data_IF_562055410387
#
_entry.id   IF_562055410387
#
_cell.length_a   1.000
_cell.length_b   1.000
_cell.length_c   1.000
_cell.angle_alpha   90.00
_cell.angle_beta   90.00
_cell.angle_gamma   90.00
#
_symmetry.space_group_name_H-M   'P 1'
#
loop_
_entity.id
_entity.type
_entity.pdbx_description
1 polymer ?
#
# COMPACT_ATOMS: atom_id res chain seq x y z
N UNK A 1 -2.47 -7.91 7.18
CA UNK A 1 -2.41 -9.33 7.74
C UNK A 1 -1.67 -10.08 6.81
N UNK A 2 -0.96 -11.18 6.85
CA UNK A 2 -0.27 -12.19 6.36
C UNK A 2 -1.11 -13.05 5.35
N UNK A 3 -2.62 -13.32 5.82
CA UNK A 3 -2.90 -14.07 5.13
C UNK A 3 -3.22 -15.95 5.07
N UNK A 4 -2.31 -15.85 6.15
CA UNK A 4 -2.87 -17.30 6.93
C UNK A 4 -3.83 -18.03 7.22
N UNK A 5 -4.81 -16.88 7.77
CA UNK A 5 -6.19 -17.48 8.13
C UNK A 5 -7.19 -17.23 7.33
N UNK A 6 -6.95 -16.20 5.93
CA UNK A 6 -7.75 -16.53 4.76
C UNK A 6 -8.20 -17.46 4.17
N UNK A 7 -6.57 -18.12 4.11
CA UNK A 7 -5.81 -19.26 3.46
C UNK A 7 -7.20 -20.49 3.61
N UNK A 8 -6.53 -20.27 5.06
CA UNK A 8 -6.68 -21.92 5.82
C UNK A 8 -7.73 -22.27 6.69
N UNK A 9 -8.99 -21.17 6.91
CA UNK A 9 -9.84 -21.35 7.86
C UNK A 9 -11.13 -20.90 6.81
N UNK A 10 -11.89 -22.13 6.76
CA UNK A 10 -13.22 -22.27 5.84
C UNK A 10 -14.16 -21.34 6.44
N UNK A 11 -14.51 -20.02 5.36
CA UNK A 11 -15.50 -19.38 6.13
C UNK A 11 -14.71 -17.82 6.18
N UNK A 12 -13.64 -17.73 6.91
CA UNK A 12 -12.62 -16.80 7.24
C UNK A 12 -13.12 -15.16 6.38
N UNK A 13 -12.89 -15.32 5.58
CA UNK A 13 -13.44 -14.03 4.48
C UNK A 13 -15.06 -13.62 4.54
N UNK A 14 -15.85 -14.34 4.59
CA UNK A 14 -17.16 -14.53 4.91
C UNK A 14 -17.63 -13.66 6.29
N UNK A 15 -16.87 -14.39 7.36
CA UNK A 15 -16.98 -13.85 8.88
C UNK A 15 -16.66 -12.39 8.84
N UNK A 16 -15.69 -11.76 8.23
CA UNK A 16 -14.80 -10.96 8.27
C UNK A 16 -16.06 -9.66 7.34
N UNK A 17 -16.42 -10.46 6.23
CA UNK A 17 -17.15 -9.11 5.79
C UNK A 17 -18.51 -9.43 6.59
N UNK A 18 -19.43 -9.88 6.87
CA UNK A 18 -20.38 -9.78 8.23
C UNK A 18 -20.17 -9.15 9.27
N UNK A 19 -19.35 -9.29 10.06
CA UNK A 19 -18.95 -8.38 10.83
C UNK A 19 -18.26 -6.82 10.70
N UNK A 20 -18.32 -6.26 9.30
CA UNK A 20 -17.98 -5.09 8.76
C UNK A 20 -17.17 -4.87 8.06
N UNK A 21 -16.17 -5.87 7.67
CA UNK A 21 -14.85 -5.36 7.23
C UNK A 21 -14.87 -4.70 5.77
N UNK A 22 -14.28 -4.32 5.67
CA UNK A 22 -14.52 -3.26 3.99
C UNK A 22 -13.65 -3.62 3.30
N UNK A 23 -12.26 -3.95 3.66
CA UNK A 23 -10.65 -3.86 3.38
C UNK A 23 -9.93 -4.69 3.84
N UNK A 24 -9.20 -5.26 3.45
CA UNK A 24 -8.45 -6.34 3.85
C UNK A 24 -6.73 -5.55 3.12
N UNK A 25 -5.87 -5.58 3.54
CA UNK A 25 -4.67 -5.12 3.84
C UNK A 25 -3.54 -6.11 3.62
N UNK A 26 -3.36 -6.83 2.19
CA UNK A 26 -2.99 -8.48 2.18
C UNK A 26 -1.35 -8.08 2.03
N UNK A 27 -0.66 -8.28 2.65
CA UNK A 27 1.09 -8.89 2.58
C UNK A 27 1.42 -9.43 1.19
N UNK A 28 2.21 -8.76 0.34
CA UNK A 28 2.12 -9.94 -0.97
C UNK A 28 3.16 -9.20 -1.78
N UNK A 29 4.58 -9.77 -1.32
CA UNK A 29 5.61 -9.72 -2.31
C UNK A 29 6.38 -10.09 -3.23
N UNK A 30 5.73 -10.29 -3.83
CA UNK A 30 5.69 -11.05 -5.24
C UNK A 30 5.03 -12.34 -5.54
N UNK A 31 5.15 -12.98 -6.86
CA UNK A 31 4.79 -14.02 -7.50
C UNK A 31 5.43 -14.86 -7.77
N UNK A 32 6.53 -15.43 -6.81
CA UNK A 32 7.48 -15.91 -6.68
C UNK A 32 8.00 -16.65 -5.65
N UNK A 33 8.11 -17.74 -5.04
CA UNK A 33 8.50 -18.38 -3.73
C UNK A 33 9.78 -18.17 -3.38
N UNK A 34 10.68 -17.98 -4.77
CA UNK A 34 11.74 -17.40 -3.76
C UNK A 34 11.91 -15.94 -3.09
N UNK A 35 11.02 -15.31 -3.86
CA UNK A 35 11.69 -13.73 -3.14
C UNK A 35 10.39 -13.95 -1.58
N UNK A 36 9.56 -14.86 -1.31
CA UNK A 36 8.71 -15.27 -0.11
C UNK A 36 10.32 -15.45 0.73
N UNK A 37 10.54 -16.87 0.47
CA UNK A 37 12.03 -17.31 1.15
C UNK A 37 12.60 -16.37 1.57
N UNK A 38 13.79 -15.29 0.58
CA UNK A 38 14.22 -14.24 1.30
C UNK A 38 13.81 -13.24 2.29
N UNK A 39 12.30 -12.55 2.25
CA UNK A 39 11.84 -12.42 3.12
C UNK A 39 11.05 -12.31 4.21
N UNK A 40 10.49 -13.85 3.93
CA UNK A 40 9.40 -14.60 4.98
C UNK A 40 10.36 -15.85 5.61
N UNK A 41 11.30 -16.54 5.44
CA UNK A 41 11.91 -17.45 5.65
C UNK A 41 10.95 -18.68 5.05
N UNK A 42 9.96 -18.56 3.76
CA UNK A 42 9.37 -20.05 3.83
C UNK A 42 8.41 -19.78 2.91
N UNK A 43 8.05 -20.43 2.00
CA UNK A 43 6.92 -20.78 1.05
C UNK A 43 5.68 -19.68 0.95
N UNK A 44 5.04 -19.06 0.49
CA UNK A 44 3.87 -18.06 0.88
C UNK A 44 2.91 -18.10 -0.57
N UNK A 45 3.63 -18.21 -1.61
CA UNK A 45 2.47 -17.68 -2.67
C UNK A 45 1.46 -18.45 -2.65
N UNK A 46 1.11 -19.86 -2.47
CA UNK A 46 0.13 -20.45 -2.75
C UNK A 46 -1.24 -20.06 -1.45
N UNK A 47 -0.43 -19.55 -0.37
CA UNK A 47 -1.68 -19.39 0.63
C UNK A 47 -1.85 -17.71 0.37
N UNK A 48 -0.95 -17.04 -0.45
CA UNK A 48 -1.18 -15.44 -1.17
C UNK A 48 -2.91 -15.78 -1.57
N UNK A 49 -2.48 -16.73 -2.69
CA UNK A 49 -3.44 -17.06 -4.11
C UNK A 49 -4.33 -17.21 -3.26
N UNK A 50 -4.74 -18.19 -2.45
CA UNK A 50 -6.18 -18.89 -1.38
C UNK A 50 -6.75 -17.58 -1.09
N UNK A 51 -5.94 -16.43 0.01
CA UNK A 51 -6.58 -15.76 0.45
C UNK A 51 -6.86 -14.94 -0.02
N UNK A 52 -6.60 -14.61 -1.62
CA UNK A 52 -7.11 -13.71 -2.55
C UNK A 52 -8.19 -14.27 -3.27
N UNK A 53 -8.17 -15.27 -3.42
CA UNK A 53 -9.65 -16.52 -4.05
C UNK A 53 -11.09 -16.72 -2.46
N UNK A 54 -10.74 -16.49 -1.63
CA UNK A 54 -11.27 -16.60 -0.70
C UNK A 54 -11.97 -14.86 -0.14
N UNK A 55 -11.13 -14.11 -0.43
CA UNK A 55 -11.75 -12.90 -0.26
C UNK A 55 -13.14 -12.39 -1.70
N UNK A 56 -11.98 -12.90 -3.13
CA UNK A 56 -12.57 -12.87 -4.05
C UNK A 56 -14.06 -13.71 -3.74
N UNK A 57 -14.21 -14.61 -3.79
CA UNK A 57 -15.72 -15.21 -3.33
C UNK A 57 -16.83 -14.67 -2.13
N UNK A 58 -16.13 -14.10 -1.07
CA UNK A 58 -16.70 -13.79 -0.05
C UNK A 58 -17.15 -11.88 -0.54
N UNK A 59 -16.64 -11.63 -1.65
CA UNK A 59 -16.59 -10.09 -2.27
C UNK A 59 -15.99 -9.00 -1.08
N UNK A 60 -15.15 -9.33 -0.94
CA UNK A 60 -14.46 -8.27 0.28
C UNK A 60 -13.26 -7.79 -0.21
N UNK A 61 -13.05 -6.25 -0.71
CA UNK A 61 -11.99 -6.10 -0.99
C UNK A 61 -10.71 -5.80 -0.62
N UNK A 62 -9.25 -5.89 -1.62
CA UNK A 62 -8.21 -6.21 -0.98
C UNK A 62 -7.29 -4.66 -1.53
N UNK A 63 -6.40 -4.32 -0.77
CA UNK A 63 -5.15 -3.86 -0.81
C UNK A 63 -4.10 -4.71 -1.16
N UNK A 64 -2.87 -4.95 -1.84
CA UNK A 64 -1.58 -5.89 -1.72
C UNK A 64 -0.81 -5.00 -1.23
N UNK A 65 0.02 -5.38 -0.46
CA UNK A 65 1.14 -4.44 -0.02
C UNK A 65 2.63 -5.31 0.07
N UNK A 66 3.28 -4.73 -0.57
CA UNK A 66 4.66 -5.58 -0.57
C UNK A 66 5.61 -4.42 -0.24
N UNK A 67 6.38 -5.32 0.25
CA UNK A 67 7.73 -4.99 1.03
C UNK A 67 8.78 -5.03 -0.08
N UNK A 68 9.30 -3.88 -1.00
CA UNK A 68 10.26 -3.42 -1.53
C UNK A 68 11.47 -3.76 -1.49
N UNK A 69 12.46 -4.81 -2.01
CA UNK A 69 14.11 -4.89 -1.44
C UNK A 69 14.33 -4.93 -2.66
N UNK A 70 15.67 -3.90 -3.11
CA UNK A 70 16.59 -4.10 -3.86
C UNK A 70 17.02 -4.94 -4.33
N UNK A 71 17.89 -5.61 -5.22
CA UNK A 71 17.91 -7.38 -5.13
C UNK A 71 17.36 -9.06 -5.09
N UNK A 72 16.04 -8.29 -4.76
CA UNK A 72 14.99 -9.10 -4.34
C UNK A 72 13.51 -9.10 -5.07
N UNK A 73 13.04 -8.24 -5.16
CA UNK A 73 11.76 -7.76 -5.88
C UNK A 73 11.60 -6.16 -6.56
N UNK A 74 12.25 -5.19 -6.36
CA UNK A 74 12.25 -3.90 -6.80
C UNK A 74 12.57 -4.32 -8.40
N UNK A 75 12.94 -4.79 -8.79
CA UNK A 75 12.97 -5.40 -10.32
C UNK A 75 11.64 -6.33 -11.06
N UNK A 76 10.64 -6.09 -10.09
CA UNK A 76 10.01 -7.35 -10.68
C UNK A 76 7.98 -6.45 -9.93
N UNK A 77 8.16 -5.21 -9.95
CA UNK A 77 7.13 -4.51 -9.15
C UNK A 77 5.83 -4.22 -10.33
N UNK A 78 6.33 -4.83 -11.61
CA UNK A 78 5.24 -4.64 -12.88
C UNK A 78 4.51 -5.70 -12.89
N UNK A 79 5.00 -6.82 -12.36
CA UNK A 79 4.22 -8.63 -12.43
C UNK A 79 3.18 -8.19 -11.34
N UNK A 80 3.25 -7.12 -10.16
CA UNK A 80 2.66 -6.87 -9.33
C UNK A 80 1.59 -6.59 -9.35
N UNK A 81 1.69 -4.92 -10.37
CA UNK A 81 1.07 -4.61 -11.01
C UNK A 81 -0.12 -4.76 -12.32
N UNK A 82 0.00 -5.72 -12.92
CA UNK A 82 -0.35 -6.87 -13.95
C UNK A 82 -1.30 -7.74 -13.26
N UNK A 83 -0.58 -8.20 -12.09
CA UNK A 83 -1.29 -9.57 -11.32
C UNK A 83 -2.24 -8.43 -10.62
N UNK A 84 -2.26 -7.31 -10.05
CA UNK A 84 -3.13 -6.76 -9.22
C UNK A 84 -3.89 -6.66 -10.26
N UNK A 85 -4.22 -5.56 -11.61
CA UNK A 85 -4.86 -5.39 -12.50
C UNK A 85 -5.95 -6.69 -13.17
N UNK A 86 -5.42 -7.69 -13.16
CA UNK A 86 -6.36 -9.22 -13.33
C UNK A 86 -7.53 -9.54 -12.67
N UNK A 87 -6.84 -8.53 -11.14
CA UNK A 87 -8.30 -9.43 -9.94
C UNK A 87 -9.16 -7.60 -9.75
N UNK A 88 -8.79 -7.07 -10.49
CA UNK A 88 -10.21 -6.15 -10.42
C UNK A 88 -11.72 -6.71 -10.65
N UNK A 89 -12.28 -6.47 -9.54
CA UNK A 89 -12.57 -5.24 -8.73
C UNK A 89 -12.20 -5.31 -7.94
N UNK A 90 -12.05 -6.53 -7.08
CA UNK A 90 -11.45 -7.45 -5.92
C UNK A 90 -10.03 -6.71 -5.06
N UNK A 91 -8.92 -6.88 -6.29
CA UNK A 91 -8.00 -6.24 -5.68
C UNK A 91 -7.87 -4.43 -6.20
N UNK A 92 -8.14 -3.38 -5.27
CA UNK A 92 -8.43 -2.34 -5.43
C UNK A 92 -7.44 -1.62 -5.30
N UNK A 93 -5.91 -1.96 -5.69
CA UNK A 93 -4.42 -0.91 -5.48
C UNK A 93 -3.49 -2.09 -4.69
N UNK A 94 -2.41 -1.26 -4.79
CA UNK A 94 -1.31 -1.79 -4.06
C UNK A 94 -0.52 -0.53 -3.21
N UNK A 95 0.10 -0.92 -1.92
CA UNK A 95 0.92 -0.37 -1.50
C UNK A 95 2.13 -0.81 -0.94
N UNK A 96 3.00 0.14 -1.81
CA UNK A 96 4.66 -0.01 -1.84
C UNK A 96 5.21 -0.02 -0.82
N UNK A 97 5.76 -0.42 0.16
CA UNK A 97 6.30 0.08 1.00
C UNK A 97 8.03 -0.43 0.85
N UNK A 98 8.84 0.79 0.61
CA UNK A 98 10.51 0.24 0.62
C UNK A 98 11.19 -0.53 2.01
N UNK A 99 11.96 -1.06 1.76
CA UNK A 99 12.42 -1.48 3.26
C UNK A 99 13.06 -0.82 4.01
N UNK A 100 13.04 -1.41 5.41
CA UNK A 100 13.14 -0.09 6.91
C UNK A 100 13.68 -1.18 7.58
N UNK A 101 14.81 -0.92 8.42
CA UNK A 101 15.61 -1.65 9.05
C UNK A 101 15.09 -1.49 10.73
N UNK A 102 14.27 -1.50 11.05
CA UNK A 102 13.63 -2.05 11.80
C UNK A 102 14.10 -2.96 13.68
N UNK A 103 14.02 -2.38 14.43
CA UNK A 103 13.91 -3.44 15.46
C UNK A 103 15.84 -3.29 16.17
N UNK A 104 15.99 -5.26 15.83
CA UNK A 104 16.82 -5.46 16.58
C UNK A 104 17.75 -5.54 15.09
N UNK A 105 18.15 -4.42 14.31
CA UNK A 105 18.91 -4.98 13.03
C UNK A 105 20.65 -5.30 13.66
N UNK A 106 21.20 -6.24 13.61
CA UNK A 106 22.12 -6.30 14.35
C UNK A 106 23.57 -5.76 13.69
N UNK A 107 24.09 -5.12 14.26
CA UNK A 107 25.50 -4.03 13.75
C UNK A 107 25.54 -3.29 13.11
N UNK A 108 26.26 -2.98 11.64
CA UNK A 108 26.44 -1.35 11.34
C UNK A 108 25.41 -1.16 10.54
N UNK A 109 25.11 -0.23 10.03
CA UNK A 109 24.83 0.68 9.17
C UNK A 109 24.46 -0.47 7.75
N UNK A 110 23.07 -0.72 7.41
CA UNK A 110 23.00 -1.36 6.48
C UNK A 110 23.72 -0.80 5.11
N UNK A 111 24.39 -1.15 3.82
CA UNK A 111 25.04 -1.03 2.84
C UNK A 111 24.04 -0.08 2.46
N UNK A 112 24.52 1.06 1.50
CA UNK A 112 23.32 1.93 0.59
C UNK A 112 22.56 1.21 -0.25
N UNK A 113 23.53 0.01 -1.20
CA UNK A 113 22.75 -0.65 -2.22
C UNK A 113 21.62 -1.45 -1.63
N UNK A 114 21.23 -1.84 0.07
CA UNK A 114 20.46 -2.67 0.25
C UNK A 114 19.31 -1.78 0.32
N UNK A 115 19.29 -0.70 0.48
CA UNK A 115 18.39 0.44 0.58
C UNK A 115 17.83 0.91 -0.66
N UNK A 116 16.26 0.76 -0.46
CA UNK A 116 15.57 1.65 -1.27
C UNK A 116 14.68 3.33 -0.85
N UNK A 117 14.39 3.61 -1.41
CA UNK A 117 13.53 5.18 -1.22
C UNK A 117 12.09 5.29 -2.16
N UNK A 118 11.47 6.22 -1.83
CA UNK A 118 10.18 6.09 -2.73
C UNK A 118 10.66 6.68 -4.53
N UNK A 119 11.48 7.57 -4.61
CA UNK A 119 12.06 7.80 -5.66
C UNK A 119 12.37 6.58 -6.94
N UNK A 120 13.19 5.49 -5.75
CA UNK A 120 13.43 4.17 -6.71
C UNK A 120 12.44 3.34 -7.34
N UNK A 121 11.35 3.05 -5.88
CA UNK A 121 9.79 2.01 -6.55
C UNK A 121 9.05 3.27 -7.95
N UNK A 122 9.27 4.47 -7.79
CA UNK A 122 8.47 5.15 -8.48
C UNK A 122 9.41 5.23 -9.64
N UNK A 123 10.71 5.42 -10.03
CA UNK A 123 11.69 5.03 -11.27
C UNK A 123 10.94 3.72 -11.74
N UNK A 124 10.89 2.64 -10.79
CA UNK A 124 11.08 1.09 -11.19
C UNK A 124 9.67 0.68 -11.64
N UNK A 125 8.37 1.25 -11.07
CA UNK A 125 6.99 1.48 -11.83
C UNK A 125 7.01 2.17 -13.07
N UNK A 126 7.84 2.91 -13.37
CA UNK A 126 7.74 3.47 -14.47
C UNK A 126 8.77 3.11 -15.96
N UNK A 127 9.81 2.62 -15.35
CA UNK A 127 10.30 1.72 -16.15
C UNK A 127 9.64 0.47 -16.64
N UNK A 128 9.18 -0.66 -15.42
CA UNK A 128 8.21 -1.72 -15.81
C UNK A 128 7.05 -1.50 -16.24
N UNK A 129 6.21 -0.65 -16.10
CA UNK A 129 4.47 0.11 -16.54
C UNK A 129 4.53 1.17 -17.35
N UNK A 130 4.28 0.87 -18.62
CA UNK A 130 4.73 1.90 -19.60
C UNK A 130 2.96 2.45 -19.40
N UNK A 131 2.26 2.46 -19.18
CA UNK A 131 1.18 3.02 -18.35
C UNK A 131 0.61 4.09 -17.44
N UNK A 132 2.28 3.86 -16.86
CA UNK A 132 2.33 4.85 -15.60
C UNK A 132 3.53 5.79 -15.91
N UNK A 133 3.14 6.87 -15.80
CA UNK A 133 4.25 8.26 -15.56
C UNK A 133 4.32 8.68 -14.07
N UNK A 134 5.70 9.34 -14.11
CA UNK A 134 5.92 10.09 -12.78
C UNK A 134 5.05 10.98 -12.61
N UNK A 135 4.77 11.84 -13.61
CA UNK A 135 3.76 12.82 -13.72
C UNK A 135 2.33 12.56 -12.65
N UNK A 136 1.75 11.58 -12.69
CA UNK A 136 0.68 10.88 -12.47
C UNK A 136 0.83 10.56 -10.55
N UNK A 137 1.48 10.31 -10.06
CA UNK A 137 2.12 10.65 -8.75
C UNK A 137 2.41 11.55 -8.09
N UNK A 138 1.21 11.68 -6.89
CA UNK A 138 1.25 12.85 -5.59
C UNK A 138 1.61 12.63 -4.76
N UNK A 139 2.17 13.39 -3.75
CA UNK A 139 2.80 13.18 -2.17
C UNK A 139 1.24 13.98 -2.27
N UNK A 140 0.79 12.93 -1.06
CA UNK A 140 -0.21 13.10 0.03
C UNK A 140 -0.09 14.70 0.80
N UNK A 141 -1.07 15.41 1.01
CA UNK A 141 -1.24 16.77 1.41
C UNK A 141 -0.77 16.29 3.30
N UNK A 142 -1.25 15.09 3.54
CA UNK A 142 -1.47 15.20 5.09
C UNK A 142 -0.07 15.25 5.55
N UNK A 143 0.93 14.50 4.67
CA UNK A 143 2.28 13.50 4.86
C UNK A 143 3.45 14.80 4.28
N UNK A 144 4.07 14.69 5.20
CA UNK A 144 5.73 14.94 4.52
C UNK A 144 5.71 14.64 3.20
N UNK A 145 6.33 15.09 2.29
CA UNK A 145 6.46 14.99 0.73
C UNK A 145 7.21 13.56 0.78
N UNK A 146 8.36 13.37 1.33
CA UNK A 146 9.18 12.14 1.48
C UNK A 146 8.69 11.09 2.42
N UNK A 147 7.56 11.52 2.55
CA UNK A 147 7.08 9.76 3.57
C UNK A 147 6.12 9.25 2.19
N UNK A 148 5.18 9.81 1.50
CA UNK A 148 4.78 8.81 0.65
C UNK A 148 4.45 9.24 -0.77
N UNK A 149 3.74 8.34 -1.72
CA UNK A 149 3.44 8.85 -2.72
C UNK A 149 1.51 8.29 -3.04
N UNK A 150 0.66 8.89 -4.12
CA UNK A 150 0.29 8.35 -4.36
C UNK A 150 -1.02 8.60 -5.62
N UNK A 151 -1.13 7.78 -6.39
CA UNK A 151 -2.32 7.86 -7.90
C UNK A 151 -3.22 7.11 -7.68
N UNK A 152 -4.42 7.29 -8.51
CA UNK A 152 -5.70 6.82 -8.54
C UNK A 152 -5.81 6.95 -10.03
N UNK A 153 -6.05 5.32 -10.33
CA UNK A 153 -6.53 5.26 -11.98
C UNK A 153 -7.78 4.18 -11.77
N UNK A 154 -8.93 4.70 -12.78
CA UNK A 154 -9.56 2.89 -13.28
C UNK A 154 -9.02 2.08 -14.49
N UNK A 155 -9.80 0.95 -14.14
CA UNK A 155 -9.42 0.01 -15.34
C UNK A 155 -10.52 0.45 -16.63
N UNK A 156 -10.12 0.52 -17.42
CA UNK A 156 -10.96 0.99 -18.95
C UNK A 156 -11.36 -0.43 -19.32
N UNK A 157 -11.91 -0.53 -20.37
CA UNK A 157 -12.79 -1.49 -21.20
C UNK A 157 -11.94 -2.50 -22.26
N UNK A 158 -10.76 -2.05 -22.21
CA UNK A 158 -9.51 -2.57 -23.12
C UNK A 158 -8.83 -3.02 -21.79
N UNK A 159 -8.60 -3.23 -20.51
CA UNK A 159 -7.81 -3.47 -19.51
C UNK A 159 -6.60 -2.31 -19.35
N UNK A 160 -6.84 -1.28 -19.73
CA UNK A 160 -5.63 -0.20 -19.45
C UNK A 160 -5.83 0.61 -18.15
N UNK A 161 -4.77 0.72 -17.37
CA UNK A 161 -4.70 1.77 -16.44
C UNK A 161 -5.09 3.57 -16.62
N UNK A 162 -6.23 3.97 -16.71
CA UNK A 162 -6.37 5.32 -16.91
C UNK A 162 -6.07 6.25 -15.84
N UNK A 163 -5.18 7.35 -15.85
CA UNK A 163 -5.11 8.15 -14.30
C UNK A 163 -6.57 8.75 -14.49
N UNK A 164 -6.12 9.32 -13.11
CA UNK A 164 -7.55 10.36 -12.39
C UNK A 164 -6.83 11.09 -11.61
N UNK A 165 -5.57 10.88 -11.21
CA UNK A 165 -4.73 12.39 -10.61
C UNK A 165 -3.21 12.36 -11.47
N UNK A 166 -3.07 13.81 -11.52
CA UNK A 166 -2.19 14.71 -12.10
C UNK A 166 -1.38 15.56 -10.78
N UNK A 167 -0.33 15.78 -10.76
CA UNK A 167 0.21 16.79 -10.15
C UNK A 167 -0.08 18.09 -10.74
N UNK A 168 -0.09 19.04 -9.75
CA UNK A 168 -0.53 20.39 -9.92
C UNK A 168 -0.08 21.26 -9.34
N UNK A 169 0.92 21.66 -9.89
CA UNK A 169 1.90 23.00 -8.90
C UNK A 169 0.75 23.61 -8.07
N UNK A 170 -0.06 24.11 -8.47
CA UNK A 170 -0.98 25.25 -7.97
C UNK A 170 -2.01 24.59 -6.72
N UNK A 171 -2.40 23.37 -6.75
CA UNK A 171 -2.83 23.19 -5.94
C UNK A 171 -2.09 23.00 -4.39
N UNK A 172 -1.12 23.53 -4.28
CA UNK A 172 -0.05 23.38 -3.00
C UNK A 172 -0.73 24.67 -2.08
N UNK A 173 -1.69 25.22 -2.13
CA UNK A 173 -2.25 25.85 -1.35
C UNK A 173 -3.62 26.20 -0.62
N UNK A 174 -4.43 24.97 -1.16
CA UNK A 174 -5.54 24.47 -0.43
C UNK A 174 -4.75 24.15 1.42
N UNK A 175 -5.77 25.05 2.19
CA UNK A 175 -6.42 24.45 3.62
C UNK A 175 -6.34 22.96 3.87
N UNK A 176 -4.83 22.77 4.87
CA UNK A 176 -4.74 21.24 5.19
C UNK A 176 -6.05 20.22 5.56
N UNK A 177 -6.85 21.17 6.63
CA UNK A 177 -7.89 20.18 7.66
C UNK A 177 -8.91 19.74 6.83
N UNK A 178 -9.75 20.91 5.84
CA UNK A 178 -11.13 20.51 5.21
C UNK A 178 -10.74 19.56 4.03
N UNK A 179 -9.19 19.39 3.31
CA UNK A 179 -8.65 18.77 2.36
C UNK A 179 -8.43 16.98 3.14
N UNK A 180 -8.09 16.69 3.94
CA UNK A 180 -7.77 15.69 4.92
C UNK A 180 -8.71 14.71 4.77
N UNK A 181 -10.30 15.38 5.29
CA UNK A 181 -11.34 14.53 5.47
C UNK A 181 -11.91 14.11 4.58
N UNK A 182 -11.79 15.17 3.28
CA UNK A 182 -12.36 15.04 2.01
C UNK A 182 -12.18 13.92 1.05
N UNK A 183 -10.56 13.77 1.46
CA UNK A 183 -10.00 13.06 0.81
C UNK A 183 -9.82 11.55 1.49
N UNK A 184 -10.13 11.32 2.79
CA UNK A 184 -10.42 10.23 3.84
C UNK A 184 -11.76 9.65 3.29
N UNK A 185 -12.81 10.45 3.06
CA UNK A 185 -14.08 9.56 3.02
C UNK A 185 -14.10 9.04 0.93
N UNK A 186 -13.24 9.69 0.23
CA UNK A 186 -13.24 9.84 -1.16
C UNK A 186 -12.44 8.61 -1.15
N UNK A 187 -11.34 8.34 -0.45
CA UNK A 187 -10.20 6.71 -0.67
C UNK A 187 -11.28 5.90 -0.11
N UNK A 188 -11.46 6.17 1.21
CA UNK A 188 -12.40 4.90 1.81
C UNK A 188 -13.69 4.34 0.84
N UNK A 189 -14.27 5.35 0.25
CA UNK A 189 -15.50 5.19 -0.43
C UNK A 189 -15.49 4.26 -2.15
N UNK A 190 -14.00 4.57 -2.74
CA UNK A 190 -13.67 3.58 -3.50
C UNK A 190 -12.79 2.59 -3.30
N UNK A 191 -12.32 2.53 -2.27
CA UNK A 191 -11.65 1.28 -1.89
C UNK A 191 -12.80 0.28 -1.44
N UNK A 192 -13.76 0.50 -1.21
CA UNK A 192 -15.11 -0.26 -0.93
C UNK A 192 -15.33 -0.98 -1.90
N UNK A 193 -15.60 -2.13 -1.79
CA UNK A 193 -16.17 -3.02 -2.88
C UNK A 193 -18.03 -1.81 -3.46
N UNK A 194 -18.30 -1.25 -4.44
CA UNK A 194 -19.12 -1.34 -4.91
C UNK A 194 -19.92 -2.46 -5.99
N UNK A 195 -21.40 -1.83 -5.67
CA UNK A 195 -22.39 -3.17 -6.41
C UNK A 195 -22.85 -2.29 -7.74
N UNK A 196 -22.41 -3.46 -8.53
CA UNK A 196 -23.13 -2.98 -9.94
C UNK A 196 -24.01 -2.66 -10.56
N UNK A 197 -24.48 -1.48 -10.35
CA UNK A 197 -25.51 -1.15 -11.16
C UNK A 197 -25.80 -1.27 -12.54
N UNK A 198 -26.84 -1.67 -13.23
CA UNK A 198 -27.32 -1.21 -14.36
C UNK A 198 -27.35 0.27 -14.99
N UNK A 199 -26.62 0.82 -15.66
CA UNK A 199 -26.90 2.05 -16.09
C UNK A 199 -27.09 2.26 -17.48
N UNK A 200 -27.76 2.89 -17.92
CA UNK A 200 -28.42 3.07 -19.38
C UNK A 200 -27.90 4.49 -20.11
N UNK A 201 -26.94 4.80 -19.82
CA UNK A 201 -25.93 5.79 -20.89
C UNK A 201 -24.76 5.86 -20.40
N UNK A 202 -23.75 6.24 -21.81
CA UNK A 202 -22.48 5.93 -21.70
C UNK A 202 -21.71 6.46 -20.63
N UNK A 203 -22.33 7.76 -20.21
CA UNK A 203 -22.02 8.83 -19.10
C UNK A 203 -21.58 7.92 -17.56
N UNK A 204 -23.32 7.17 -17.60
CA UNK A 204 -23.47 6.60 -16.45
C UNK A 204 -22.76 5.25 -16.17
N UNK A 205 -22.33 4.52 -17.54
CA UNK A 205 -21.57 3.30 -17.66
C UNK A 205 -20.12 3.92 -17.64
N UNK A 206 -19.66 5.22 -17.68
CA UNK A 206 -18.31 5.38 -17.08
C UNK A 206 -18.21 5.97 -15.81
N UNK A 207 -19.19 6.62 -15.55
CA UNK A 207 -19.28 6.89 -13.43
C UNK A 207 -19.15 5.56 -13.19
N UNK A 208 -19.99 4.59 -13.30
CA UNK A 208 -20.01 3.51 -12.93
C UNK A 208 -18.85 2.41 -12.54
N UNK A 209 -17.94 2.60 -13.90
CA UNK A 209 -16.62 1.78 -14.26
C UNK A 209 -15.62 2.47 -13.45
N UNK A 210 -15.80 4.25 -13.03
CA UNK A 210 -14.47 4.79 -12.74
C UNK A 210 -14.78 4.25 -11.22
N UNK A 211 -15.72 3.95 -10.19
CA UNK A 211 -16.29 3.34 -9.42
C UNK A 211 -16.01 2.14 -9.05
N UNK A 212 -16.73 1.01 -9.74
CA UNK A 212 -16.27 -0.46 -9.32
C UNK A 212 -14.71 -0.89 -9.55
N UNK A 213 -14.32 -0.44 -10.91
CA UNK A 213 -13.01 -0.57 -11.38
C UNK A 213 -12.07 0.53 -11.01
N UNK A 214 -12.33 1.57 -10.11
CA UNK A 214 -11.05 1.85 -9.16
C UNK A 214 -9.67 1.43 -8.85
N UNK A 215 -8.65 1.67 -9.66
CA UNK A 215 -7.61 1.31 -8.54
C UNK A 215 -6.30 1.92 -8.02
N UNK A 216 -5.85 1.96 -6.67
CA UNK A 216 -5.00 2.60 -6.68
C UNK A 216 -3.95 2.39 -6.52
N UNK A 217 -2.12 2.97 -6.66
CA UNK A 217 -1.19 2.15 -6.67
C UNK A 217 -0.21 3.78 -5.83
N UNK A 218 -0.10 3.33 -4.22
CA UNK A 218 0.94 3.80 -3.71
C UNK A 218 1.76 3.38 -2.65
N UNK A 219 2.93 4.42 -2.06
CA UNK A 219 4.08 3.87 -1.09
C UNK A 219 3.98 5.25 -0.04
N UNK A 220 4.64 3.91 0.98
CA UNK A 220 5.08 5.22 2.10
C UNK A 220 6.54 4.33 2.95
N UNK A 221 7.17 5.33 2.77
CA UNK A 221 8.63 4.86 3.59
C UNK A 221 8.64 5.58 4.62
N UNK A 222 9.02 4.61 5.92
CA UNK A 222 9.13 4.51 6.82
C UNK A 222 10.64 5.22 6.59
N UNK A 223 10.98 5.03 8.16
CA UNK A 223 12.30 5.78 8.68
C UNK A 223 12.97 4.78 9.84
N UNK A 224 14.11 4.15 9.24
CA UNK A 224 14.72 3.37 10.71
C UNK A 224 15.90 4.54 11.18
N UNK A 225 16.69 3.60 12.23
CA UNK A 225 17.70 4.53 12.95
C UNK A 225 18.69 4.98 12.41
N UNK A 226 18.85 4.81 11.14
CA UNK A 226 19.98 5.14 10.26
C UNK A 226 19.79 6.51 9.20
N UNK A 227 18.17 6.62 9.19
CA UNK A 227 17.98 7.79 8.63
C UNK A 227 16.95 8.22 9.00
N UNK A 228 16.32 8.71 10.64
CA UNK A 228 15.47 8.96 11.23
C UNK A 228 15.75 10.07 11.03
N UNK A 229 15.07 10.93 10.59
CA UNK A 229 14.40 12.83 10.60
C UNK A 229 13.85 12.85 11.66
N UNK A 230 13.87 14.13 12.50
CA UNK A 230 13.35 14.56 13.63
C UNK A 230 12.31 15.55 13.17
N UNK A 231 12.06 16.50 12.08
CA UNK A 231 11.65 17.53 11.29
C UNK A 231 10.48 16.53 11.19
N UNK A 232 10.60 15.33 10.51
CA UNK A 232 9.28 14.41 9.97
C UNK A 232 8.88 13.68 10.79
N UNK A 233 9.16 13.65 11.94
CA UNK A 233 8.65 12.49 13.08
C UNK A 233 7.69 13.67 14.06
N UNK A 234 7.79 14.72 14.07
CA UNK A 234 7.48 16.37 14.11
C UNK A 234 5.72 16.43 13.87
N UNK A 235 5.63 15.66 12.63
CA UNK A 235 4.51 16.23 11.64
C UNK A 235 4.44 14.49 11.36
N UNK A 236 4.43 13.60 11.71
CA UNK A 236 3.81 12.67 12.03
C UNK A 236 2.97 12.24 11.94
N UNK A 237 1.84 12.06 10.87
CA UNK A 237 0.26 11.53 11.27
C UNK A 237 -0.03 9.93 11.68
N UNK A 238 1.18 9.12 11.50
CA UNK A 238 0.81 7.80 11.64
C UNK A 238 1.14 7.09 13.18
N UNK A 239 0.24 6.92 13.81
CA UNK A 239 1.04 6.93 15.23
C UNK A 239 1.01 5.44 15.86
N UNK A 240 1.65 5.27 16.82
CA UNK A 240 0.68 4.10 17.92
C UNK A 240 0.82 3.94 19.01
N UNK A 241 -0.35 3.80 19.47
CA UNK A 241 -0.58 4.09 21.16
C UNK A 241 0.04 2.72 21.55
N UNK A 242 0.92 3.15 22.81
CA UNK A 242 1.29 2.21 23.60
C UNK A 242 0.72 1.68 24.93
N UNK A 243 1.07 0.72 26.03
CA UNK A 243 0.53 0.60 27.39
C UNK A 243 -0.06 1.82 27.74
N UNK A 244 1.04 2.91 28.04
CA UNK A 244 0.91 3.65 28.78
C UNK A 244 0.01 5.03 27.80
N UNK A 245 -0.45 4.58 27.22
CA UNK A 245 -1.95 5.75 26.46
C UNK A 245 -1.43 7.06 25.74
N UNK A 246 0.44 6.52 25.55
CA UNK A 246 1.59 7.79 25.11
C UNK A 246 1.16 7.65 23.45
N UNK A 247 0.41 8.53 22.64
CA UNK A 247 1.04 8.59 21.08
C UNK A 247 2.38 8.67 20.72
N UNK A 248 2.73 7.82 19.70
CA UNK A 248 4.08 7.96 19.56
C UNK A 248 3.59 8.07 17.82
N UNK A 249 5.26 8.61 17.59
CA UNK A 249 4.81 8.38 15.96
C UNK A 249 5.26 6.83 15.64
N UNK A 250 5.37 6.26 14.29
CA UNK A 250 5.43 5.21 14.02
C UNK A 250 7.06 4.54 13.89
N UNK A 251 7.86 5.24 12.92
CA UNK A 251 9.18 5.13 13.12
C UNK A 251 10.09 5.38 14.24
N UNK A 252 9.29 6.26 14.72
CA UNK A 252 9.92 6.35 15.97
C UNK A 252 9.46 4.95 17.62
N UNK A 253 8.55 4.44 16.94
CA UNK A 253 7.98 3.21 18.37
C UNK A 253 8.94 2.20 17.31
N UNK A 254 9.22 2.27 16.44
CA UNK A 254 9.92 1.10 16.03
C UNK A 254 11.78 1.38 16.47
N UNK A 255 11.93 2.38 16.93
CA UNK A 255 13.05 2.12 17.38
C UNK A 255 13.88 1.45 17.96
N UNK A 256 15.26 1.26 18.26
CA UNK A 256 15.86 0.87 19.41
C UNK A 256 17.28 1.31 19.85
N UNK A 257 17.58 1.52 20.92
CA UNK A 257 19.30 1.82 21.99
C UNK A 257 19.95 0.73 21.23
N UNK A 258 21.45 1.69 20.88
CA UNK A 258 22.29 0.76 20.35
C UNK A 258 22.53 -0.91 21.51
N UNK A 259 22.28 -1.01 22.68
CA UNK A 259 22.05 -2.15 22.99
C UNK A 259 21.14 -3.15 22.81
N UNK A 260 19.95 -2.49 21.56
CA UNK A 260 18.89 -3.23 21.20
C UNK A 260 17.29 -3.43 22.02
N UNK A 261 17.76 -2.28 22.99
CA UNK A 261 16.63 -2.24 23.82
C UNK A 261 15.39 -1.11 22.89
N UNK A 262 14.52 -1.43 23.32
CA UNK A 262 12.74 -0.99 22.19
C UNK A 262 13.00 0.29 23.18
N UNK A 263 13.05 1.61 22.53
CA UNK A 263 12.72 2.88 23.63
C UNK A 263 11.21 3.08 24.18
N UNK A 264 10.40 2.49 23.34
CA UNK A 264 8.86 3.02 23.42
C UNK A 264 7.96 1.67 23.76
N UNK A 265 8.45 0.69 23.65
CA UNK A 265 7.36 -0.41 23.99
C UNK A 265 7.39 -1.36 25.25
N UNK A 266 7.56 0.03 26.39
CA UNK A 266 7.32 -0.40 28.02
C UNK A 266 6.15 -0.21 28.48
#
# INVERSE_FOLDING_TARGET
TNGIKLANVPGYAEMLKAAGCDLIYLQFDGLDDTIYRKIRTRDMLDIKLRAIANCEKAGLAMLLVPVVIPGVNLDRLGEIVDFAKAHIPTIRGIHFQPVSYFGRFPGNNPPDESRCGLSDVLHALCEQCPELEMSQFVPRKQFDAHCDFSSTYYLDELGHLVSMSRYDQNDADTEKTDFVEKTNKYTVKRWMEQPEKKMDTPLMRFAERTLTHSFCISGMGFQDVWNIDLGRLKGCCVHIINSKCEVIPFCAFHLTSADGRRLYMN
#
